data_IF_342356690994
#
_entry.id   IF_342356690994
#
_cell.length_a   1.000
_cell.length_b   1.000
_cell.length_c   1.000
_cell.angle_alpha   90.00
_cell.angle_beta   90.00
_cell.angle_gamma   90.00
#
_symmetry.space_group_name_H-M   'P 1'
#
loop_
_entity.id
_entity.type
_entity.pdbx_description
1 polymer ?
#
# COMPACT_ATOMS: atom_id res chain seq x y z
N UNK A 1 -14.72 -25.90 -19.77
CA UNK A 1 -14.54 -24.69 -19.83
C UNK A 1 -13.58 -24.21 -19.64
N UNK A 2 -13.24 -22.68 -19.68
CA UNK A 2 -11.81 -22.33 -19.71
C UNK A 2 -12.14 -21.03 -18.62
N UNK A 3 -11.77 -20.83 -17.46
CA UNK A 3 -11.84 -19.55 -16.92
C UNK A 3 -10.82 -18.70 -16.51
N UNK A 4 -10.59 -17.71 -16.65
CA UNK A 4 -9.22 -16.99 -16.66
C UNK A 4 -9.94 -15.47 -15.41
N UNK A 5 -8.85 -15.27 -14.40
CA UNK A 5 -9.32 -14.91 -13.00
C UNK A 5 -8.16 -13.62 -12.91
N UNK A 6 -8.22 -12.37 -13.02
CA UNK A 6 -7.72 -11.59 -12.18
C UNK A 6 -8.02 -10.66 -11.44
N UNK A 7 -6.81 -10.68 -10.39
CA UNK A 7 -6.80 -10.54 -8.94
C UNK A 7 -5.97 -9.36 -8.77
N UNK A 8 -5.96 -7.78 -8.53
CA UNK A 8 -5.21 -6.96 -8.63
C UNK A 8 -6.16 -6.07 -7.20
N UNK A 9 -5.15 -5.98 -6.30
CA UNK A 9 -5.84 -4.80 -5.32
C UNK A 9 -6.75 -5.10 -4.91
N UNK A 10 -8.15 -4.24 -5.16
CA UNK A 10 -9.10 -4.55 -4.83
C UNK A 10 -10.30 -5.19 -5.93
N UNK A 11 -9.44 -4.95 -6.60
CA UNK A 11 -10.04 -5.56 -8.20
C UNK A 11 -10.54 -7.29 -8.47
N UNK A 12 -11.16 -7.56 -8.33
CA UNK A 12 -11.16 -9.30 -8.43
C UNK A 12 -12.28 -9.95 -9.31
N UNK A 13 -11.96 -9.80 -10.93
CA UNK A 13 -12.26 -10.21 -12.28
C UNK A 13 -12.38 -11.82 -12.41
N UNK A 14 -13.62 -11.80 -13.12
CA UNK A 14 -13.56 -13.52 -13.75
C UNK A 14 -13.88 -13.52 -15.56
N UNK A 15 -12.96 -13.94 -16.32
CA UNK A 15 -13.74 -14.05 -17.72
C UNK A 15 -13.52 -15.43 -18.24
N UNK A 16 -14.84 -15.85 -18.56
CA UNK A 16 -15.24 -17.06 -18.64
C UNK A 16 -15.64 -17.21 -20.25
N UNK A 17 -14.60 -17.51 -21.25
CA UNK A 17 -14.61 -17.37 -22.76
C UNK A 17 -15.07 -18.89 -23.14
N UNK A 18 -16.91 -19.09 -23.89
CA UNK A 18 -16.81 -20.96 -24.63
C UNK A 18 -17.44 -19.92 -26.09
N UNK A 19 -16.55 -21.26 -26.69
CA UNK A 19 -16.56 -21.45 -28.05
C UNK A 19 -17.71 -22.52 -28.48
N UNK A 20 -19.20 -22.28 -29.01
CA UNK A 20 -19.96 -23.40 -29.47
C UNK A 20 -19.82 -22.87 -30.81
N UNK A 21 -19.78 -24.07 -31.73
CA UNK A 21 -19.85 -24.33 -32.86
C UNK A 21 -19.08 -22.72 -33.74
N UNK A 22 -19.97 -21.99 -34.57
CA UNK A 22 -19.86 -20.80 -34.86
C UNK A 22 -19.62 -19.43 -33.92
N UNK A 23 -20.14 -19.65 -32.50
CA UNK A 23 -20.53 -18.60 -31.64
C UNK A 23 -19.61 -18.78 -30.54
N UNK A 24 -19.14 -17.36 -30.25
CA UNK A 24 -18.25 -17.17 -29.36
C UNK A 24 -18.72 -16.32 -28.10
N UNK A 25 -18.76 -17.06 -27.06
CA UNK A 25 -19.57 -16.85 -25.91
C UNK A 25 -18.85 -16.09 -24.59
N UNK A 26 -19.16 -15.07 -24.41
CA UNK A 26 -18.44 -14.65 -22.96
C UNK A 26 -18.99 -14.46 -21.55
N UNK A 27 -18.60 -14.97 -20.53
CA UNK A 27 -18.91 -14.73 -19.38
C UNK A 27 -18.04 -13.59 -18.36
N UNK A 28 -18.26 -12.55 -18.16
CA UNK A 28 -17.08 -12.10 -17.29
C UNK A 28 -18.20 -11.11 -16.26
N UNK A 29 -17.59 -10.60 -14.84
CA UNK A 29 -18.15 -10.50 -14.07
C UNK A 29 -17.01 -10.22 -12.67
N UNK A 30 -17.76 -9.67 -11.45
CA UNK A 30 -16.60 -9.94 -10.24
C UNK A 30 -16.56 -11.18 -9.80
N UNK A 31 -15.23 -11.49 -9.23
CA UNK A 31 -15.70 -12.92 -8.28
C UNK A 31 -16.26 -12.92 -7.53
N UNK A 32 -17.40 -13.85 -7.19
CA UNK A 32 -18.37 -13.86 -6.49
C UNK A 32 -19.76 -13.14 -6.54
N UNK A 33 -19.78 -12.69 -8.10
CA UNK A 33 -21.22 -12.65 -8.57
C UNK A 33 -21.42 -13.64 -9.76
N UNK A 34 -22.79 -13.12 -10.21
CA UNK A 34 -22.82 -14.24 -11.46
C UNK A 34 -22.81 -13.70 -12.72
N UNK A 35 -21.85 -12.75 -12.63
CA UNK A 35 -21.74 -11.77 -13.86
C UNK A 35 -22.94 -11.62 -15.25
N UNK A 36 -21.94 -11.02 -16.28
CA UNK A 36 -22.69 -11.01 -17.40
C UNK A 36 -22.25 -11.64 -18.85
N UNK A 37 -23.36 -11.87 -19.63
CA UNK A 37 -23.23 -12.92 -20.56
C UNK A 37 -23.44 -12.47 -21.57
N UNK A 38 -22.43 -12.34 -22.71
CA UNK A 38 -22.59 -11.90 -23.51
C UNK A 38 -22.05 -12.51 -25.33
N UNK A 39 -22.69 -13.00 -26.45
CA UNK A 39 -22.20 -14.00 -27.27
C UNK A 39 -22.26 -12.94 -28.81
N UNK A 40 -21.42 -13.88 -29.64
CA UNK A 40 -21.09 -13.35 -31.15
C UNK A 40 -21.15 -14.32 -31.92
N UNK A 41 -21.88 -14.48 -32.77
CA UNK A 41 -21.73 -15.30 -34.40
C UNK A 41 -21.05 -14.56 -34.96
N UNK A 42 -20.49 -15.90 -35.56
CA UNK A 42 -19.49 -15.99 -36.87
C UNK A 42 -19.98 -16.68 -37.68
N UNK A 43 -19.41 -16.55 -39.09
CA UNK A 43 -19.54 -17.13 -40.69
C UNK A 43 -19.61 -18.54 -40.63
N UNK A 44 -18.52 -18.81 -39.81
CA UNK A 44 -17.81 -20.24 -40.12
C UNK A 44 -17.03 -20.06 -38.23
N UNK A 45 -17.14 -21.68 -37.67
CA UNK A 45 -16.25 -21.82 -36.99
C UNK A 45 -14.79 -21.79 -36.54
N UNK A 46 -14.03 -21.65 -37.71
CA UNK A 46 -12.41 -21.65 -38.11
C UNK A 46 -12.26 -19.75 -38.18
N UNK A 47 -13.07 -19.00 -38.16
CA UNK A 47 -13.05 -17.67 -37.77
C UNK A 47 -13.67 -17.55 -36.56
N UNK A 48 -14.73 -18.40 -35.50
CA UNK A 48 -14.95 -18.20 -34.24
C UNK A 48 -13.57 -18.49 -33.45
N UNK A 49 -12.61 -19.43 -33.85
CA UNK A 49 -11.64 -20.28 -32.95
C UNK A 49 -10.90 -19.10 -33.03
N UNK A 50 -10.11 -18.54 -34.25
CA UNK A 50 -9.12 -17.36 -34.86
C UNK A 50 -9.59 -15.94 -33.59
N UNK A 51 -10.99 -15.49 -33.56
CA UNK A 51 -10.48 -14.65 -32.83
C UNK A 51 -11.14 -15.13 -31.01
N UNK A 52 -11.23 -16.12 -30.85
CA UNK A 52 -11.34 -16.93 -29.32
C UNK A 52 -9.72 -16.97 -29.22
N UNK A 53 -9.02 -17.11 -29.76
CA UNK A 53 -7.27 -17.49 -29.22
C UNK A 53 -6.72 -16.23 -29.20
N UNK A 54 -7.08 -15.06 -30.14
CA UNK A 54 -6.65 -13.42 -29.78
C UNK A 54 -7.25 -13.09 -28.95
N UNK A 55 -8.18 -13.53 -28.80
CA UNK A 55 -9.25 -12.65 -27.20
C UNK A 55 -8.32 -13.69 -25.78
N UNK A 56 -8.00 -14.99 -25.81
CA UNK A 56 -7.27 -15.69 -24.85
C UNK A 56 -5.91 -15.06 -24.63
N UNK A 57 -5.06 -15.10 -25.86
CA UNK A 57 -3.73 -14.31 -25.53
C UNK A 57 -3.68 -12.91 -25.11
N UNK A 58 -4.53 -12.28 -25.28
CA UNK A 58 -4.86 -10.62 -25.01
C UNK A 58 -5.18 -10.71 -23.67
N UNK A 59 -6.23 -11.52 -22.79
CA UNK A 59 -5.72 -11.77 -21.94
C UNK A 59 -5.26 -12.01 -20.82
N UNK A 60 -4.44 -13.17 -21.43
CA UNK A 60 -2.86 -13.71 -20.50
C UNK A 60 -1.85 -12.28 -20.46
N UNK A 61 -1.97 -11.57 -22.03
CA UNK A 61 -1.01 -10.10 -21.78
C UNK A 61 -1.72 -9.16 -20.78
N UNK A 62 -2.97 -8.76 -20.69
CA UNK A 62 -3.11 -8.14 -19.53
C UNK A 62 -3.27 -8.76 -18.24
N UNK A 63 -2.59 -10.10 -17.93
CA UNK A 63 -2.12 -10.53 -16.50
C UNK A 63 -3.51 -11.26 -15.86
N UNK A 64 -4.50 -11.41 -16.96
CA UNK A 64 -5.24 -12.77 -16.78
C UNK A 64 -4.63 -14.20 -16.35
N UNK A 65 -4.79 -15.09 -15.00
CA UNK A 65 -4.74 -16.30 -14.85
C UNK A 65 -5.92 -17.48 -15.37
N UNK A 66 -5.61 -18.02 -15.79
CA UNK A 66 -6.23 -19.52 -16.35
C UNK A 66 -6.39 -20.62 -15.40
N UNK A 67 -8.16 -20.51 -14.78
CA UNK A 67 -7.81 -21.85 -14.10
C UNK A 67 -9.16 -22.89 -14.66
N UNK A 68 -8.35 -24.45 -14.95
CA UNK A 68 -9.26 -25.10 -14.85
C UNK A 68 -9.71 -25.71 -13.81
N UNK A 69 -11.15 -26.02 -13.71
CA UNK A 69 -12.09 -26.56 -12.74
C UNK A 69 -12.14 -27.82 -13.36
N UNK A 70 -11.52 -29.03 -12.29
CA UNK A 70 -12.27 -30.12 -12.55
C UNK A 70 -11.83 -31.44 -12.84
N UNK A 71 -10.62 -32.21 -12.01
CA UNK A 71 -11.11 -33.58 -11.58
C UNK A 71 -9.73 -34.02 -10.54
N UNK A 72 -10.50 -34.63 -9.57
CA UNK A 72 -9.54 -34.78 -8.63
C UNK A 72 -9.15 -37.00 -8.15
N UNK A 73 -8.92 -37.25 -8.13
CA UNK A 73 -8.18 -38.87 -7.61
C UNK A 73 -7.21 -38.53 -6.50
N UNK A 74 -7.86 -39.33 -5.04
CA UNK A 74 -7.06 -39.32 -4.26
C UNK A 74 -5.65 -39.62 -4.09
N UNK A 75 -4.91 -38.45 -3.13
CA UNK A 75 -3.74 -38.35 -3.02
C UNK A 75 -3.05 -39.59 -3.94
N UNK A 76 -1.64 -39.26 -4.33
CA UNK A 76 0.00 -39.41 -4.26
C UNK A 76 0.37 -37.88 -3.46
N UNK A 77 1.51 -38.24 -2.33
CA UNK A 77 2.42 -37.46 -1.56
C UNK A 77 2.82 -36.44 -3.08
N UNK A 78 2.86 -35.24 -2.51
CA UNK A 78 3.32 -34.33 -3.45
C UNK A 78 4.91 -34.16 -3.56
N UNK A 79 5.51 -35.05 -4.78
CA UNK A 79 6.40 -34.09 -5.32
C UNK A 79 6.57 -32.90 -5.54
N UNK A 80 7.27 -31.60 -5.13
CA UNK A 80 7.19 -30.58 -5.01
C UNK A 80 8.06 -29.94 -6.58
N UNK A 81 6.88 -29.43 -7.11
CA UNK A 81 7.58 -28.61 -8.61
C UNK A 81 7.70 -27.35 -7.07
N UNK A 82 8.89 -26.51 -8.13
CA UNK A 82 9.13 -25.98 -6.68
C UNK A 82 8.01 -24.42 -6.26
N UNK A 83 7.88 -24.82 -5.85
CA UNK A 83 7.09 -23.81 -4.80
C UNK A 83 7.30 -22.56 -4.78
N UNK A 84 6.77 -21.80 -5.58
CA UNK A 84 7.22 -20.16 -5.47
C UNK A 84 6.76 -19.91 -3.89
N UNK A 85 8.07 -19.63 -2.87
CA UNK A 85 7.82 -19.10 -2.17
C UNK A 85 6.93 -18.24 -1.93
N UNK A 86 5.58 -18.54 -0.46
CA UNK A 86 4.17 -17.66 -0.58
C UNK A 86 5.12 -16.63 0.14
N UNK A 87 4.59 -15.46 -0.42
CA UNK A 87 5.43 -13.91 -0.32
C UNK A 87 5.10 -13.98 1.30
N UNK A 88 5.64 -13.19 2.01
CA UNK A 88 5.72 -12.99 3.43
C UNK A 88 4.82 -11.88 3.52
N UNK A 89 3.53 -12.61 4.02
CA UNK A 89 2.51 -11.81 4.31
C UNK A 89 2.69 -10.99 5.52
N UNK A 90 2.31 -9.31 5.07
CA UNK A 90 2.89 -8.48 6.52
C UNK A 90 1.03 -8.16 7.48
N UNK A 91 2.01 -8.57 8.90
CA UNK A 91 0.97 -8.28 9.69
C UNK A 91 0.10 -7.35 9.92
N UNK A 92 -1.16 -6.89 10.11
CA UNK A 92 -2.25 -5.39 9.95
C UNK A 92 -1.31 -4.77 10.78
N UNK A 93 -1.16 -3.24 10.06
CA UNK A 93 -0.57 -2.42 11.09
C UNK A 93 -1.55 -1.54 12.18
N UNK A 94 -2.81 -1.88 12.37
CA UNK A 94 -3.84 -1.91 13.16
C UNK A 94 -4.52 -2.84 13.53
N UNK A 95 -4.63 -3.16 14.70
CA UNK A 95 -6.37 -4.34 14.99
C UNK A 95 -7.49 -3.77 14.60
N UNK A 96 -8.25 -4.18 13.43
CA UNK A 96 -9.47 -4.13 12.75
C UNK A 96 -10.66 -3.64 13.74
N UNK A 97 -11.30 -2.95 13.67
CA UNK A 97 -12.62 -2.44 14.90
C UNK A 97 -13.37 -1.59 13.79
N UNK A 98 -14.80 -1.96 14.55
CA UNK A 98 -15.99 -0.69 13.74
C UNK A 98 -15.83 0.37 15.12
N UNK A 99 -15.77 1.27 14.53
CA UNK A 99 -15.29 2.49 15.13
C UNK A 99 -16.72 3.32 15.86
N UNK A 100 -17.12 3.68 17.34
CA UNK A 100 -18.08 4.54 17.19
C UNK A 100 -18.47 6.31 16.66
N UNK A 101 -19.76 6.52 17.04
CA UNK A 101 -19.87 7.86 16.38
C UNK A 101 -18.57 8.80 17.09
N UNK A 102 -18.81 8.48 18.71
CA UNK A 102 -17.72 9.49 19.80
C UNK A 102 -16.19 9.25 19.60
N UNK A 103 -16.13 7.74 18.88
CA UNK A 103 -14.46 7.80 18.85
C UNK A 103 -14.38 8.79 17.52
N UNK A 104 -14.88 8.50 16.40
CA UNK A 104 -14.62 9.57 15.41
C UNK A 104 -14.60 10.85 15.66
N UNK A 105 -15.32 11.21 16.56
CA UNK A 105 -15.65 13.20 16.65
C UNK A 105 -14.52 13.30 17.83
N UNK A 106 -14.23 12.30 18.54
CA UNK A 106 -12.90 12.30 19.55
C UNK A 106 -11.84 11.98 18.71
N UNK A 107 -11.98 11.29 17.84
CA UNK A 107 -10.87 11.43 17.12
C UNK A 107 -10.49 13.16 15.94
N UNK A 108 -11.20 13.10 15.30
CA UNK A 108 -11.53 15.04 14.77
C UNK A 108 -11.06 15.77 16.25
N UNK A 109 -11.55 15.62 17.63
CA UNK A 109 -11.44 16.72 18.28
C UNK A 109 -9.81 16.68 17.96
N UNK A 110 -9.45 15.42 18.13
CA UNK A 110 -7.72 15.48 18.88
C UNK A 110 -6.43 15.78 17.57
N UNK A 111 -7.34 15.66 16.19
CA UNK A 111 -6.33 16.24 15.27
C UNK A 111 -6.62 17.46 15.09
N UNK A 112 -7.59 18.40 15.77
CA UNK A 112 -7.95 20.02 15.82
C UNK A 112 -6.72 20.16 16.88
N UNK A 113 -6.89 19.79 17.70
CA UNK A 113 -6.09 20.36 19.12
C UNK A 113 -4.66 19.97 18.69
N UNK A 114 -4.43 18.97 17.71
CA UNK A 114 -2.42 18.89 17.46
C UNK A 114 -2.67 20.55 16.43
N UNK A 115 -3.49 20.77 15.34
CA UNK A 115 -3.05 21.29 14.37
C UNK A 115 -3.22 23.00 15.29
N UNK A 116 -3.86 22.70 16.33
CA UNK A 116 -4.25 24.61 16.95
C UNK A 116 -2.51 24.65 17.70
N UNK A 117 -1.94 23.84 18.15
CA UNK A 117 -0.45 23.57 18.45
C UNK A 117 0.33 23.63 17.94
N UNK A 118 0.69 23.41 16.37
CA UNK A 118 1.71 23.91 15.85
C UNK A 118 2.19 25.39 15.58
N UNK A 119 3.63 24.92 15.33
CA UNK A 119 4.52 26.13 16.16
C UNK A 119 4.43 26.29 17.63
N UNK A 120 4.16 25.64 18.65
CA UNK A 120 4.36 25.49 20.10
C UNK A 120 5.59 25.08 19.82
N UNK A 121 6.13 25.12 21.55
CA UNK A 121 7.41 23.70 22.01
C UNK A 121 7.00 22.42 21.39
N UNK A 122 8.17 21.74 20.71
CA UNK A 122 8.21 20.92 19.88
C UNK A 122 7.20 19.24 20.78
N UNK A 123 7.88 19.65 22.12
CA UNK A 123 6.92 18.44 23.20
C UNK A 123 5.45 18.38 23.18
N UNK A 124 5.44 19.89 23.03
CA UNK A 124 3.96 20.13 23.40
C UNK A 124 3.35 19.35 21.98
N UNK A 125 3.92 19.82 20.97
CA UNK A 125 3.69 19.14 19.53
C UNK A 125 3.30 17.71 19.68
N UNK A 126 4.48 17.72 19.91
CA UNK A 126 4.50 16.02 20.37
C UNK A 126 3.78 15.22 21.06
N UNK A 127 3.68 15.88 22.15
CA UNK A 127 1.97 15.28 23.08
C UNK A 127 0.94 15.29 22.28
N UNK A 128 0.29 16.05 21.57
CA UNK A 128 -0.58 16.35 21.21
C UNK A 128 -1.00 15.34 19.64
N UNK A 129 0.52 15.22 18.80
CA UNK A 129 0.59 14.20 17.82
C UNK A 129 0.47 12.20 18.80
N UNK A 130 0.86 12.41 19.88
CA UNK A 130 0.39 10.69 20.58
C UNK A 130 -0.83 10.74 21.21
N UNK A 131 -1.52 11.60 21.24
CA UNK A 131 -3.55 11.74 21.77
C UNK A 131 -3.79 11.79 20.48
N UNK A 132 -3.35 12.42 19.36
CA UNK A 132 -4.08 12.10 18.11
C UNK A 132 -4.16 10.47 17.43
N UNK A 133 -2.52 10.38 17.16
CA UNK A 133 -2.64 8.90 16.81
C UNK A 133 -3.26 7.67 17.76
N UNK A 134 -3.46 7.77 18.97
CA UNK A 134 -3.86 7.05 19.82
C UNK A 134 -5.45 7.07 19.49
N UNK A 135 -6.10 8.15 19.77
CA UNK A 135 -7.58 8.28 19.23
C UNK A 135 -7.84 7.63 17.35
N UNK A 136 -6.97 7.66 16.61
CA UNK A 136 -6.81 7.26 15.44
C UNK A 136 -6.95 5.79 15.20
N UNK A 137 -5.74 5.40 15.94
CA UNK A 137 -5.65 3.94 16.29
C UNK A 137 -7.26 3.07 17.11
N UNK A 138 -7.74 3.72 17.69
CA UNK A 138 -9.18 3.15 18.14
C UNK A 138 -10.26 3.40 16.45
N UNK A 139 -10.34 3.63 15.80
CA UNK A 139 -10.94 3.73 14.54
C UNK A 139 -10.28 2.30 13.67
N UNK A 140 -9.40 1.58 13.67
CA UNK A 140 -8.71 0.37 13.37
C UNK A 140 -8.50 0.16 12.10
N UNK A 141 -7.86 1.22 11.36
CA UNK A 141 -7.60 1.22 10.66
C UNK A 141 -8.48 1.27 9.15
N UNK A 142 -9.89 2.35 9.63
CA UNK A 142 -10.99 2.35 9.14
C UNK A 142 -10.56 3.76 7.70
N UNK A 143 -11.55 4.04 6.95
CA UNK A 143 -11.42 5.28 5.80
C UNK A 143 -11.44 6.38 6.59
N UNK A 144 -10.25 7.43 6.53
CA UNK A 144 -10.48 8.55 6.92
C UNK A 144 -11.78 9.77 7.19
N UNK A 145 -12.47 9.58 5.51
CA UNK A 145 -13.30 9.88 5.16
C UNK A 145 -14.26 10.98 6.71
N UNK A 146 -14.71 10.31 7.58
CA UNK A 146 -14.99 11.28 8.56
C UNK A 146 -14.32 12.30 9.38
N UNK A 147 -12.92 12.24 9.70
CA UNK A 147 -11.65 12.75 9.87
C UNK A 147 -10.67 13.44 8.72
N UNK A 148 -11.24 13.68 7.81
CA UNK A 148 -10.67 13.67 6.40
C UNK A 148 -10.75 15.47 6.10
N UNK A 149 -11.12 16.20 6.45
CA UNK A 149 -11.37 18.03 6.22
C UNK A 149 -9.72 18.09 7.03
N UNK A 150 -9.55 17.74 8.56
CA UNK A 150 -8.91 18.30 9.89
C UNK A 150 -7.19 17.56 9.55
N UNK A 151 -7.37 16.24 8.72
CA UNK A 151 -6.70 15.11 8.54
C UNK A 151 -5.71 15.65 6.85
N UNK A 152 -6.49 16.33 6.30
CA UNK A 152 -5.97 16.60 5.05
C UNK A 152 -5.58 18.45 4.72
N UNK A 153 -5.89 19.06 6.11
CA UNK A 153 -5.29 20.17 6.27
C UNK A 153 -3.64 19.84 7.20
N UNK A 154 -3.48 18.68 8.01
CA UNK A 154 -2.53 18.94 8.62
C UNK A 154 -1.16 18.67 7.81
N UNK A 155 -1.98 17.17 6.95
CA UNK A 155 -1.13 16.80 6.42
C UNK A 155 -0.01 18.12 5.02
N UNK A 156 -0.99 19.22 4.19
CA UNK A 156 -0.63 20.19 4.05
C UNK A 156 0.62 20.83 4.94
N UNK A 157 0.61 21.68 6.58
CA UNK A 157 1.19 21.84 7.22
C UNK A 157 2.94 21.32 7.06
N UNK A 158 2.79 19.73 6.08
CA UNK A 158 4.34 19.14 6.20
C UNK A 158 5.33 19.87 5.38
N UNK A 159 4.42 20.20 4.32
CA UNK A 159 5.05 21.19 3.13
C UNK A 159 5.12 22.62 2.99
N UNK A 160 5.04 23.48 4.29
CA UNK A 160 4.70 25.10 4.55
C UNK A 160 6.06 25.43 4.55
N UNK A 161 5.98 26.15 4.06
CA UNK A 161 7.64 27.20 3.92
C UNK A 161 8.25 27.11 5.26
N UNK A 162 9.42 27.08 5.10
CA UNK A 162 10.24 27.86 6.40
C UNK A 162 9.85 29.42 6.86
N UNK A 163 9.94 28.96 8.43
CA UNK A 163 9.06 29.97 9.18
C UNK A 163 8.05 30.20 9.90
N UNK A 164 6.61 29.62 8.97
CA UNK A 164 5.37 28.71 9.54
C UNK A 164 5.54 27.43 10.48
N UNK A 165 4.35 27.38 11.20
CA UNK A 165 4.27 26.43 11.33
C UNK A 165 4.11 25.24 10.86
N UNK A 166 5.17 24.14 11.00
CA UNK A 166 5.55 23.25 10.26
C UNK A 166 5.02 21.64 11.08
N UNK A 167 3.85 20.41 10.51
CA UNK A 167 4.22 19.59 11.32
C UNK A 167 5.23 18.65 10.10
N UNK A 168 6.24 17.92 11.68
CA UNK A 168 6.93 17.08 11.14
C UNK A 168 6.67 16.16 11.18
N UNK A 169 7.81 15.39 9.37
CA UNK A 169 7.09 14.01 8.72
C UNK A 169 6.73 13.17 9.51
N UNK A 170 8.00 12.56 10.51
CA UNK A 170 7.65 11.61 11.69
C UNK A 170 6.30 11.48 12.14
N UNK A 171 5.73 12.79 12.76
CA UNK A 171 4.38 13.00 13.13
C UNK A 171 3.18 12.48 12.59
N UNK A 172 3.51 13.42 11.10
CA UNK A 172 2.50 13.19 9.86
C UNK A 172 2.47 11.44 9.34
N UNK A 173 3.95 10.74 9.78
CA UNK A 173 3.68 9.75 9.04
C UNK A 173 3.10 8.76 10.32
N UNK A 174 3.39 9.49 11.44
CA UNK A 174 2.46 8.40 12.45
C UNK A 174 0.89 8.22 13.09
N UNK A 175 0.73 9.59 11.77
CA UNK A 175 -0.86 9.67 12.17
C UNK A 175 -1.12 8.78 10.89
N UNK A 176 -0.68 8.82 9.51
CA UNK A 176 -1.15 8.11 8.52
C UNK A 176 -0.87 6.42 9.00
N UNK A 177 0.16 6.01 9.53
CA UNK A 177 0.39 4.81 9.71
C UNK A 177 -0.92 3.81 10.82
N UNK A 178 -2.02 5.08 11.41
CA UNK A 178 -3.09 4.43 12.34
C UNK A 178 -4.02 4.21 11.43
N UNK A 179 -4.20 4.56 10.34
CA UNK A 179 -5.50 4.40 8.83
C UNK A 179 -5.04 3.47 7.91
N UNK A 180 -6.46 3.77 7.10
CA UNK A 180 -6.00 3.13 5.43
C UNK A 180 -5.34 3.36 4.91
N UNK A 181 -4.10 2.79 4.26
CA UNK A 181 -3.20 3.36 2.86
C UNK A 181 -3.64 4.17 2.19
N UNK A 182 -4.76 4.40 2.09
CA UNK A 182 -5.58 5.43 0.68
C UNK A 182 -4.98 6.87 1.60
N UNK A 183 -5.64 7.07 2.83
CA UNK A 183 -5.01 8.23 3.27
C UNK A 183 -3.20 8.48 3.14
N UNK A 184 -2.41 7.67 3.24
CA UNK A 184 -0.78 7.88 2.96
C UNK A 184 -0.90 8.59 1.39
N UNK A 185 -1.50 7.53 0.52
CA UNK A 185 -1.34 7.78 -0.98
C UNK A 185 -2.04 9.33 -1.40
N UNK A 186 -3.02 10.07 -0.33
CA UNK A 186 -3.47 11.54 -0.85
C UNK A 186 -2.60 12.26 0.09
N UNK A 187 -1.89 11.87 1.16
CA UNK A 187 -0.79 12.65 1.46
C UNK A 187 0.12 12.75 0.78
N UNK A 188 0.56 12.13 0.12
CA UNK A 188 1.64 12.21 -0.72
C UNK A 188 1.36 12.99 -2.04
N UNK A 189 0.22 12.85 -2.80
CA UNK A 189 0.32 13.14 -3.96
C UNK A 189 -0.41 14.67 -3.71
N UNK A 190 -0.71 15.00 -2.02
CA UNK A 190 -0.19 16.32 -1.81
C UNK A 190 1.05 17.69 -1.36
N UNK A 191 1.76 16.55 -1.01
CA UNK A 191 3.05 16.99 -0.76
C UNK A 191 3.77 16.40 -2.35
N UNK A 192 3.43 16.41 -3.37
CA UNK A 192 4.12 16.38 -4.61
C UNK A 192 4.36 17.49 -5.47
N UNK A 193 5.84 18.26 -5.81
CA UNK A 193 6.37 18.97 -6.41
C UNK A 193 6.21 20.33 -5.23
N UNK A 194 5.93 20.11 -3.74
CA UNK A 194 6.48 21.06 -3.18
C UNK A 194 8.02 21.44 -2.95
N UNK A 195 8.25 22.81 -3.51
CA UNK A 195 9.65 23.34 -3.42
C UNK A 195 9.99 23.00 -2.26
N UNK A 196 9.51 23.57 -1.08
CA UNK A 196 10.47 23.16 0.78
C UNK A 196 9.50 21.85 0.72
N UNK A 197 10.03 21.39 0.37
CA UNK A 197 9.42 19.52 0.88
C UNK A 197 11.10 19.46 1.78
N UNK A 198 11.60 18.72 2.67
CA UNK A 198 12.75 18.36 3.18
C UNK A 198 13.22 17.04 2.12
N UNK A 199 14.34 16.89 2.41
CA UNK A 199 14.76 15.62 2.13
C UNK A 199 14.30 14.68 2.42
N UNK A 200 14.07 13.94 3.74
CA UNK A 200 13.40 12.76 4.42
C UNK A 200 11.80 12.55 3.70
N UNK A 201 10.76 13.99 3.68
CA UNK A 201 9.84 13.66 2.72
C UNK A 201 9.72 13.45 1.06
N UNK A 202 11.27 14.03 0.45
CA UNK A 202 11.43 13.81 -1.03
C UNK A 202 11.76 12.10 -0.97
N UNK A 203 12.49 11.84 -0.12
CA UNK A 203 12.65 10.17 -0.11
C UNK A 203 11.41 9.20 0.28
N UNK A 204 10.56 9.51 0.92
CA UNK A 204 8.96 9.40 1.34
C UNK A 204 8.02 9.30 0.34
N UNK A 205 8.24 10.52 -0.78
CA UNK A 205 7.52 10.30 -1.87
C UNK A 205 8.08 9.53 -2.82
N UNK A 206 9.06 9.65 -3.23
CA UNK A 206 9.44 8.30 -4.37
C UNK A 206 9.77 7.24 -3.82
N UNK A 207 9.71 6.88 -2.72
CA UNK A 207 9.43 5.02 -2.41
C UNK A 207 7.94 5.00 -3.16
N UNK A 208 7.10 5.68 -3.14
CA UNK A 208 5.69 5.24 -3.31
C UNK A 208 5.72 5.02 -4.83
N UNK A 209 6.18 5.52 -5.65
CA UNK A 209 6.75 5.79 -7.16
C UNK A 209 7.62 4.48 -7.25
N UNK A 210 8.81 4.56 -6.56
CA UNK A 210 9.54 3.54 -6.96
C UNK A 210 8.91 1.75 -6.79
N UNK A 211 8.46 1.69 -5.26
CA UNK A 211 7.84 0.65 -4.83
C UNK A 211 6.75 -0.05 -5.36
N UNK A 212 5.66 1.22 -5.79
CA UNK A 212 4.56 0.12 -6.14
C UNK A 212 3.36 0.01 -5.45
N UNK A 213 3.94 -0.27 -4.15
CA UNK A 213 3.25 -0.78 -2.95
C UNK A 213 2.92 0.48 -1.90
N UNK A 214 2.16 1.18 -1.89
CA UNK A 214 1.77 1.99 -0.57
C UNK A 214 2.18 1.52 0.42
N UNK A 215 1.63 0.43 0.93
CA UNK A 215 1.71 -0.29 2.17
C UNK A 215 3.31 -0.41 2.17
N UNK A 216 3.70 -0.77 2.05
CA UNK A 216 5.53 -1.07 1.71
C UNK A 216 6.24 0.36 1.38
N UNK A 217 5.65 0.91 1.18
CA UNK A 217 6.40 2.52 0.70
C UNK A 217 5.78 3.03 2.36
N UNK A 218 4.87 3.14 2.89
CA UNK A 218 4.20 3.74 4.05
C UNK A 218 5.11 3.71 5.25
N UNK A 219 5.32 2.01 5.17
CA UNK A 219 5.85 1.57 6.34
C UNK A 219 7.17 1.73 6.46
N UNK A 220 8.07 1.73 4.71
CA UNK A 220 9.87 1.89 5.41
C UNK A 220 9.71 3.65 5.17
N UNK A 221 8.99 4.24 4.36
CA UNK A 221 8.72 5.44 5.18
C UNK A 221 8.49 6.18 6.88
N UNK A 222 8.06 5.43 6.78
CA UNK A 222 7.84 5.30 8.89
C UNK A 222 9.34 5.41 9.54
N UNK A 223 9.95 4.05 9.07
CA UNK A 223 10.92 3.85 9.27
C UNK A 223 12.36 5.35 9.39
N UNK A 224 12.47 5.29 7.79
CA UNK A 224 13.35 6.41 7.34
C UNK A 224 13.32 7.73 7.78
N UNK A 225 11.96 8.07 8.67
CA UNK A 225 11.23 9.44 9.01
C UNK A 225 12.25 8.98 10.53
N UNK A 226 11.84 7.79 11.34
CA UNK A 226 12.61 8.44 12.23
C UNK A 226 13.82 8.49 12.95
N UNK A 227 14.21 9.47 13.90
CA UNK A 227 15.01 9.99 14.32
C UNK A 227 15.87 9.12 15.18
N UNK A 228 16.79 8.66 15.40
CA UNK A 228 17.60 8.35 16.48
C UNK A 228 18.09 8.82 17.37
N UNK A 229 17.66 8.23 18.71
CA UNK A 229 17.69 8.93 19.79
C UNK A 229 17.11 10.04 20.42
N UNK A 230 15.63 10.49 19.58
CA UNK A 230 14.63 10.85 20.09
C UNK A 230 14.24 10.61 20.88
N UNK A 231 13.28 11.24 22.14
CA UNK A 231 12.80 10.62 23.31
C UNK A 231 11.09 9.87 22.60
N UNK A 232 11.16 8.78 23.14
CA UNK A 232 10.15 8.20 22.55
C UNK A 232 10.49 7.42 20.95
N UNK A 233 11.50 7.34 20.21
CA UNK A 233 12.02 6.22 19.48
C UNK A 233 12.57 5.04 20.36
N UNK A 234 12.52 4.14 20.39
CA UNK A 234 13.30 2.89 20.98
C UNK A 234 14.03 2.97 19.65
N UNK A 235 15.32 2.41 19.87
CA UNK A 235 16.51 1.81 18.87
C UNK A 235 16.10 0.08 18.30
N UNK A 236 16.06 -0.63 19.86
CA UNK A 236 15.48 -1.98 19.54
C UNK A 236 13.76 -2.11 18.67
N UNK A 237 12.74 -1.26 19.37
CA UNK A 237 11.80 -1.22 18.76
C UNK A 237 11.43 -0.69 17.21
N UNK A 238 12.37 -0.10 16.71
CA UNK A 238 12.84 0.56 15.41
C UNK A 238 13.61 -1.06 14.72
N UNK A 239 14.74 -1.71 15.34
CA UNK A 239 15.00 -2.85 14.58
C UNK A 239 13.57 -4.07 14.45
N UNK A 240 13.08 -4.33 15.48
CA UNK A 240 12.29 -4.74 15.13
C UNK A 240 11.06 -4.72 14.12
N UNK A 241 10.87 -3.75 13.94
CA UNK A 241 9.92 -3.33 13.08
C UNK A 241 10.47 -3.01 11.51
N UNK A 242 12.04 -2.77 11.41
CA UNK A 242 12.54 -3.32 10.27
C UNK A 242 13.10 -4.57 9.62
N UNK A 243 13.48 -5.89 11.02
CA UNK A 243 13.29 -7.27 10.68
C UNK A 243 12.16 -7.76 10.23
N UNK A 244 11.15 -7.26 10.93
CA UNK A 244 9.56 -7.51 10.41
C UNK A 244 9.23 -6.79 8.80
N UNK A 245 9.57 -6.15 8.53
CA UNK A 245 9.54 -5.65 7.31
C UNK A 245 10.35 -6.13 5.77
N UNK A 246 11.49 -6.10 6.26
CA UNK A 246 12.69 -6.55 5.18
C UNK A 246 12.37 -8.17 4.53
N UNK A 247 11.84 -9.17 4.83
CA UNK A 247 11.56 -9.96 3.82
C UNK A 247 10.29 -9.54 3.16
N UNK A 248 9.53 -9.38 3.54
CA UNK A 248 8.49 -8.66 2.38
C UNK A 248 8.99 -7.70 1.52
N UNK A 249 9.62 -7.29 1.50
CA UNK A 249 10.40 -5.57 0.79
C UNK A 249 11.30 -6.40 -0.34
N UNK A 250 11.87 -7.42 0.54
CA UNK A 250 13.05 -8.26 -0.17
C UNK A 250 12.34 -8.89 -1.48
N UNK A 251 11.08 -9.68 -0.88
CA UNK A 251 10.52 -10.72 -1.55
C UNK A 251 9.62 -9.59 -2.71
N UNK A 252 9.23 -8.66 -2.36
CA UNK A 252 8.92 -7.47 -3.69
C UNK A 252 9.48 -7.33 -4.57
N UNK A 253 10.51 -6.56 -4.30
CA UNK A 253 11.70 -6.03 -5.17
C UNK A 253 11.98 -6.89 -5.76
N UNK A 254 12.24 -8.52 -5.28
CA UNK A 254 13.17 -9.50 -6.19
C UNK A 254 11.85 -10.03 -7.73
N UNK A 255 10.66 -9.47 -7.11
CA UNK A 255 9.90 -9.53 -8.33
C UNK A 255 9.80 -9.02 -9.30
N UNK A 256 9.46 -7.65 -8.80
CA UNK A 256 10.62 -6.21 -9.38
C UNK A 256 11.80 -6.61 -10.57
N UNK A 257 12.67 -7.87 -10.15
CA UNK A 257 14.05 -7.56 -10.72
C UNK A 257 14.88 -6.95 -9.99
N UNK A 258 14.73 -6.61 -8.86
CA UNK A 258 16.04 -5.77 -7.78
C UNK A 258 16.57 -6.85 -6.96
N UNK A 259 17.24 -5.68 -6.25
CA UNK A 259 17.54 -6.45 -4.84
C UNK A 259 17.13 -4.66 -3.83
N UNK A 260 17.06 -5.71 -2.11
CA UNK A 260 17.34 -4.64 -1.16
C UNK A 260 18.25 -3.96 -1.67
N UNK A 261 19.71 -3.88 -1.50
CA UNK A 261 20.69 -3.65 -1.51
C UNK A 261 20.61 -2.56 -2.57
N UNK A 262 20.49 -2.19 -3.74
CA UNK A 262 20.68 -2.09 -4.99
C UNK A 262 19.29 -0.50 -4.80
N UNK A 263 18.17 -0.91 -3.54
CA UNK A 263 16.84 -0.02 -3.83
C UNK A 263 17.31 1.02 -2.22
N UNK A 264 18.07 0.26 -1.12
CA UNK A 264 18.40 1.36 -0.06
C UNK A 264 19.33 2.09 -0.99
N UNK A 265 20.30 1.90 -1.78
CA UNK A 265 21.68 2.43 -2.20
C UNK A 265 20.93 3.60 -3.05
N UNK A 266 19.78 3.55 -3.75
CA UNK A 266 19.08 4.93 -4.65
C UNK A 266 18.09 5.39 -3.42
N UNK A 267 18.18 5.49 -2.77
CA UNK A 267 17.46 6.41 -1.33
C UNK A 267 18.58 7.40 -1.20
N UNK A 268 18.41 8.84 -1.75
CA UNK A 268 19.09 10.05 -1.73
C UNK A 268 18.85 10.95 -0.46
N UNK A 269 19.82 10.67 0.28
CA UNK A 269 19.16 11.54 1.92
C UNK A 269 20.04 12.86 1.58
N UNK A 270 20.35 13.56 0.87
CA UNK A 270 20.42 14.77 0.68
C UNK A 270 21.13 15.25 1.80
N UNK A 271 21.95 15.10 2.45
CA UNK A 271 22.74 14.91 3.35
C UNK A 271 21.94 15.65 5.18
N UNK A 272 21.01 14.87 5.17
CA UNK A 272 20.45 14.74 6.33
C UNK A 272 21.03 13.70 7.11
N UNK A 273 21.54 13.31 7.72
CA UNK A 273 22.56 12.95 8.87
C UNK A 273 21.55 11.98 10.13
N UNK A 274 20.49 12.29 10.06
CA UNK A 274 19.47 11.09 10.71
C UNK A 274 18.91 10.03 9.49
N UNK A 275 18.70 10.65 8.55
CA UNK A 275 18.12 9.73 8.04
C UNK A 275 19.30 8.24 6.81
N UNK A 276 20.60 9.36 6.93
CA UNK A 276 21.94 8.83 6.23
C UNK A 276 21.88 7.18 7.57
N UNK A 277 22.18 7.68 8.60
CA UNK A 277 21.88 6.52 9.68
C UNK A 277 21.18 5.67 10.12
N UNK A 278 19.91 5.84 9.54
CA UNK A 278 18.98 4.94 9.26
C UNK A 278 19.00 3.64 7.82
N UNK A 279 19.85 4.51 7.03
CA UNK A 279 19.86 3.68 5.17
C UNK A 279 21.22 2.78 6.03
N UNK A 280 22.60 3.74 6.78
CA UNK A 280 23.50 2.70 7.40
C UNK A 280 23.24 1.50 7.97
N UNK A 281 22.12 1.83 9.04
CA UNK A 281 21.54 0.66 9.81
C UNK A 281 20.66 -0.51 9.30
N UNK A 282 20.35 -0.12 8.14
CA UNK A 282 18.87 -1.02 6.88
C UNK A 282 20.29 -1.90 6.03
N UNK A 283 21.10 -1.11 5.70
CA UNK A 283 22.31 -2.22 5.03
C UNK A 283 23.48 -2.53 5.19
N UNK A 284 22.94 -2.57 6.90
CA UNK A 284 24.51 -3.18 8.00
C UNK A 284 23.41 -4.20 7.87
#
# INVERSE_FOLDING_TARGET
>A
MRRFEFVEGSSSKFWSPELKDSTFIVTYGRIGTAGQRKEKVFPDAQSASREYERKVAEKLREGYLEVTSGDAPPAPAPVAAPTAEPLPVLPPRVRARVPTAQQVEHAAQALTALESQLGERSWQVARQARRARRALRLLGGADPSPVRPVLDALMGRVVEPPGKPRLPLRLALGLLAELDVAAFVRATQQWKGAASAPTPLRAVTREVEALGDPELALRLGVLLAERPGLRGSSEEGWRHRWEGLKPSLEAHLRTAGGSLREHLSAIDAGGDAPLSRRLAQMQG
#
